data_IF_419155243025
#
_entry.id   IF_419155243025
#
_cell.length_a   1.000
_cell.length_b   1.000
_cell.length_c   1.000
_cell.angle_alpha   90.00
_cell.angle_beta   90.00
_cell.angle_gamma   90.00
#
_symmetry.space_group_name_H-M   'P 1'
#
loop_
_entity.id
_entity.type
_entity.pdbx_description
1 polymer ?
#
# COMPACT_ATOMS: atom_id res chain seq x y z
N UNK A 1 64.07 -22.02 3.02
CA UNK A 1 62.81 -21.60 3.59
C UNK A 1 62.33 -20.17 2.99
N UNK A 2 62.92 -19.26 3.08
CA UNK A 2 62.62 -17.61 2.53
C UNK A 2 62.09 -17.59 1.41
N UNK A 3 62.54 -18.53 0.17
CA UNK A 3 61.76 -18.16 -1.12
C UNK A 3 60.49 -19.26 -1.82
N UNK A 4 60.21 -20.25 -0.68
CA UNK A 4 59.07 -21.74 -0.46
C UNK A 4 57.82 -20.70 0.05
N UNK A 5 58.15 -20.24 1.21
CA UNK A 5 57.39 -18.79 1.87
C UNK A 5 56.72 -18.17 1.31
N UNK A 6 57.65 -17.27 0.12
CA UNK A 6 57.43 -15.76 -0.50
C UNK A 6 56.63 -16.80 -1.62
N UNK A 7 56.74 -17.97 -2.46
CA UNK A 7 55.92 -18.65 -3.38
C UNK A 7 54.69 -18.94 -2.82
N UNK A 8 54.87 -19.06 -1.40
CA UNK A 8 53.20 -19.49 -0.90
C UNK A 8 52.49 -18.52 -0.50
N UNK A 9 52.63 -17.61 -0.10
CA UNK A 9 52.17 -16.07 0.18
C UNK A 9 51.51 -15.67 -1.51
N UNK A 10 52.74 -16.06 -2.79
CA UNK A 10 52.13 -14.81 -4.13
C UNK A 10 50.83 -16.10 -3.68
N UNK A 11 51.05 -17.29 -4.11
CA UNK A 11 49.91 -18.57 -4.70
C UNK A 11 49.03 -18.27 -3.79
N UNK A 12 48.54 -17.87 -2.70
CA UNK A 12 47.67 -17.31 -1.98
C UNK A 12 46.87 -16.21 -1.87
N UNK A 13 47.59 -15.00 -2.02
CA UNK A 13 46.96 -14.27 -2.93
C UNK A 13 46.20 -14.24 -3.93
N UNK A 14 46.87 -14.82 -5.39
CA UNK A 14 46.05 -14.84 -6.27
C UNK A 14 44.77 -16.05 -5.60
N UNK A 15 45.03 -16.81 -5.62
CA UNK A 15 43.38 -17.66 -4.95
C UNK A 15 42.59 -16.63 -4.37
N UNK A 16 43.26 -15.97 -3.09
CA UNK A 16 42.27 -15.01 -1.68
C UNK A 16 41.27 -13.70 -3.31
N UNK A 17 42.46 -13.38 -4.07
CA UNK A 17 41.95 -12.71 -5.26
C UNK A 17 41.06 -12.98 -6.13
N UNK A 18 40.79 -13.95 -6.64
CA UNK A 18 40.28 -14.68 -7.86
C UNK A 18 39.10 -15.16 -6.99
N UNK A 19 38.85 -15.64 -5.70
CA UNK A 19 37.62 -15.78 -5.08
C UNK A 19 37.09 -14.32 -5.10
N UNK A 20 37.80 -13.42 -4.27
CA UNK A 20 37.20 -12.30 -4.41
C UNK A 20 36.32 -11.65 -5.50
N UNK A 21 36.96 -11.85 -6.73
CA UNK A 21 36.86 -11.63 -7.97
C UNK A 21 35.71 -12.24 -8.02
N UNK A 22 35.49 -13.58 -8.32
CA UNK A 22 34.16 -14.52 -7.94
C UNK A 22 33.03 -13.71 -7.36
N UNK A 23 33.22 -13.72 -6.14
CA UNK A 23 32.35 -13.23 -5.36
C UNK A 23 31.83 -11.82 -5.73
N UNK A 24 32.80 -10.62 -6.27
CA UNK A 24 31.75 -9.58 -6.83
C UNK A 24 31.17 -9.75 -8.02
N UNK A 25 31.74 -10.52 -8.85
CA UNK A 25 30.76 -10.21 -10.19
C UNK A 25 29.77 -11.26 -9.73
N UNK A 26 29.50 -12.57 -8.95
CA UNK A 26 28.68 -13.06 -8.45
C UNK A 26 27.39 -11.90 -7.92
N UNK A 27 28.01 -11.42 -6.94
CA UNK A 27 27.10 -10.47 -5.93
C UNK A 27 26.66 -9.47 -6.46
N UNK A 28 27.47 -8.89 -7.82
CA UNK A 28 27.23 -7.30 -8.07
C UNK A 28 27.57 -7.23 -10.31
N UNK A 29 27.61 -8.11 -10.52
CA UNK A 29 27.68 -8.74 -12.04
C UNK A 29 26.21 -8.75 -12.77
N UNK A 30 25.60 -9.78 -11.58
CA UNK A 30 24.00 -9.52 -12.02
C UNK A 30 23.23 -8.44 -11.83
N UNK A 31 23.44 -8.28 -10.90
CA UNK A 31 22.36 -6.92 -10.57
C UNK A 31 22.71 -5.83 -11.39
N UNK A 32 24.57 -5.87 -11.68
CA UNK A 32 24.26 -4.95 -12.48
C UNK A 32 24.11 -4.51 -14.03
N UNK A 33 23.89 -6.09 -14.62
CA UNK A 33 23.72 -6.88 -15.48
C UNK A 33 22.21 -6.37 -15.62
N UNK A 34 21.28 -6.54 -14.71
CA UNK A 34 20.03 -6.61 -15.02
C UNK A 34 19.76 -4.97 -14.99
N UNK A 35 20.61 -4.25 -13.89
CA UNK A 35 19.74 -3.02 -13.98
C UNK A 35 20.26 -2.14 -15.43
N UNK A 36 20.89 -1.99 -16.03
CA UNK A 36 21.26 -2.39 -17.53
C UNK A 36 20.15 -2.64 -18.70
N UNK A 37 20.11 -3.78 -18.48
CA UNK A 37 19.02 -4.56 -19.38
C UNK A 37 17.73 -3.77 -19.38
N UNK A 38 16.84 -3.69 -17.80
CA UNK A 38 15.94 -2.71 -17.41
C UNK A 38 16.03 -1.56 -18.10
N UNK A 39 17.15 -0.66 -18.02
CA UNK A 39 17.08 0.26 -18.38
C UNK A 39 16.97 0.60 -19.86
N UNK A 40 18.10 -0.25 -20.86
CA UNK A 40 17.75 -0.03 -22.20
C UNK A 40 16.38 -0.65 -22.35
N UNK A 41 15.45 -1.46 -22.07
CA UNK A 41 14.32 -1.96 -22.09
C UNK A 41 13.15 -1.19 -21.72
N UNK A 42 13.18 -0.83 -20.86
CA UNK A 42 12.14 0.04 -20.12
C UNK A 42 12.54 2.19 -19.59
N UNK A 43 13.77 2.28 -20.09
CA UNK A 43 14.46 4.00 -19.75
C UNK A 43 14.68 4.28 -18.17
N UNK A 44 14.43 3.01 -17.36
CA UNK A 44 14.32 2.71 -16.12
C UNK A 44 15.01 1.69 -15.39
N UNK A 45 15.62 1.82 -14.22
CA UNK A 45 16.37 1.16 -13.18
C UNK A 45 15.11 -0.40 -13.26
N UNK A 46 14.13 -0.39 -13.07
CA UNK A 46 12.94 -1.39 -12.29
C UNK A 46 12.15 -1.61 -13.81
N UNK A 47 11.59 -2.36 -13.83
CA UNK A 47 10.16 -3.17 -14.67
C UNK A 47 8.96 -2.41 -13.88
N UNK A 48 8.14 -1.78 -15.12
CA UNK A 48 7.18 -1.47 -14.84
C UNK A 48 6.06 -2.14 -13.91
N UNK A 49 5.03 -2.14 -13.13
CA UNK A 49 4.35 -2.85 -12.64
C UNK A 49 3.41 -3.26 -13.52
N UNK A 50 2.71 -4.50 -13.62
CA UNK A 50 2.30 -5.19 -14.48
C UNK A 50 0.83 -4.65 -14.50
N UNK A 51 0.61 -3.92 -13.28
CA UNK A 51 -0.83 -3.54 -13.15
C UNK A 51 -1.09 -1.75 -13.92
N UNK A 52 0.37 -1.05 -14.05
CA UNK A 52 0.55 0.03 -15.12
C UNK A 52 0.22 -0.43 -16.54
N UNK A 53 0.62 -1.68 -17.08
CA UNK A 53 0.62 -1.88 -18.20
C UNK A 53 -1.08 -3.26 -18.70
N UNK A 54 -2.10 -2.48 -17.88
CA UNK A 54 -3.82 -3.07 -18.14
C UNK A 54 -3.83 -1.87 -19.07
N UNK A 55 -4.98 -3.02 -19.93
CA UNK A 55 -5.28 -2.48 -20.67
C UNK A 55 -6.65 -1.34 -20.29
N UNK A 56 -6.94 -1.07 -19.39
CA UNK A 56 -7.55 -0.11 -18.41
C UNK A 56 -6.90 1.08 -18.39
N UNK A 57 -5.73 1.51 -18.44
CA UNK A 57 -5.06 2.29 -18.87
C UNK A 57 -3.95 2.69 -20.35
N UNK A 58 -4.94 1.93 -21.17
CA UNK A 58 -4.09 2.44 -22.47
C UNK A 58 -3.89 3.46 -23.28
N UNK A 59 -2.46 3.72 -23.15
CA UNK A 59 -2.02 5.23 -23.55
C UNK A 59 -2.46 6.15 -22.59
N UNK A 60 -2.10 5.80 -21.42
CA UNK A 60 -1.55 6.90 -20.21
C UNK A 60 -0.42 6.87 -19.93
N UNK A 61 -0.07 7.79 -19.80
CA UNK A 61 1.42 8.28 -19.77
C UNK A 61 1.69 8.55 -18.41
N UNK A 62 0.59 8.80 -17.42
CA UNK A 62 0.76 8.51 -15.80
C UNK A 62 0.68 7.64 -15.34
N UNK A 63 0.33 6.27 -15.62
CA UNK A 63 -0.28 4.83 -15.03
C UNK A 63 1.17 4.63 -14.74
N UNK A 64 2.37 4.17 -15.52
CA UNK A 64 3.40 4.09 -14.86
C UNK A 64 4.21 4.75 -14.22
N UNK A 65 4.11 6.00 -13.54
CA UNK A 65 4.16 6.74 -12.69
C UNK A 65 3.48 6.68 -11.53
N UNK A 66 2.25 6.62 -11.44
CA UNK A 66 1.05 6.12 -10.63
C UNK A 66 1.41 5.00 -9.97
N UNK A 67 1.70 3.93 -10.31
CA UNK A 67 1.78 2.72 -10.06
C UNK A 67 3.36 2.66 -8.92
N UNK A 68 4.55 3.46 -9.23
CA UNK A 68 5.61 3.66 -8.77
C UNK A 68 5.43 4.14 -8.28
N UNK A 69 4.83 5.43 -7.78
CA UNK A 69 4.36 6.44 -6.57
C UNK A 69 3.42 5.27 -5.57
N UNK A 70 2.44 4.80 -6.33
CA UNK A 70 1.78 4.06 -5.11
C UNK A 70 2.20 3.13 -4.20
N UNK A 71 3.42 2.54 -4.43
CA UNK A 71 4.34 1.59 -3.91
C UNK A 71 4.61 1.85 -2.52
N UNK A 72 5.12 3.17 -3.09
CA UNK A 72 5.87 3.88 -2.06
C UNK A 72 5.07 4.76 -1.31
N UNK A 73 3.81 5.08 -1.27
CA UNK A 73 2.97 5.41 -0.68
C UNK A 73 1.75 4.66 0.25
N UNK A 74 2.15 3.35 -0.63
CA UNK A 74 1.76 2.04 0.48
C UNK A 74 2.63 1.72 1.75
N UNK A 75 2.19 2.58 2.79
CA UNK A 75 3.01 2.37 4.17
C UNK A 75 1.43 2.82 5.56
N UNK A 76 1.91 1.73 6.32
CA UNK A 76 1.02 1.90 7.42
C UNK A 76 1.44 1.66 8.47
N UNK A 77 0.92 2.11 9.76
CA UNK A 77 1.08 1.97 10.88
C UNK A 77 0.59 1.13 12.03
N UNK A 78 0.27 0.71 12.92
CA UNK A 78 -0.60 -0.02 13.88
C UNK A 78 -1.72 1.34 14.08
N UNK A 79 -3.27 0.10 14.10
CA UNK A 79 -4.47 0.89 14.62
C UNK A 79 -4.82 0.10 15.52
N UNK A 80 -5.25 1.05 16.80
CA UNK A 80 -6.20 0.06 17.63
C UNK A 80 -7.87 -0.15 16.88
N UNK A 81 -7.87 -1.85 17.47
CA UNK A 81 -8.97 -2.30 16.62
C UNK A 81 -9.42 -2.75 14.95
N UNK A 82 -8.59 -1.86 14.25
CA UNK A 82 -8.82 -2.15 13.27
C UNK A 82 -7.51 -2.70 12.20
N UNK A 83 -6.33 -2.91 13.57
CA UNK A 83 -4.88 -3.23 13.14
C UNK A 83 -3.80 -2.25 12.28
N UNK A 84 -4.20 -1.56 11.33
CA UNK A 84 -3.75 -0.80 10.54
C UNK A 84 -4.39 0.38 9.86
N UNK A 85 -3.51 1.51 9.36
CA UNK A 85 -4.01 2.53 8.71
C UNK A 85 -2.76 3.40 7.99
N UNK A 86 -3.56 3.70 6.61
CA UNK A 86 -2.43 4.50 6.11
C UNK A 86 -1.79 5.60 6.82
N UNK A 87 -0.63 5.67 6.45
CA UNK A 87 0.38 7.04 6.72
C UNK A 87 0.08 8.20 5.73
N UNK A 88 0.21 9.17 6.36
CA UNK A 88 0.01 10.32 5.17
C UNK A 88 1.47 10.30 4.14
N UNK A 89 0.57 10.17 3.09
CA UNK A 89 1.85 10.87 1.53
C UNK A 89 1.49 12.03 0.75
N UNK A 90 2.38 12.50 0.33
CA UNK A 90 2.45 13.34 -1.20
C UNK A 90 2.82 12.88 -2.12
N UNK A 91 2.10 13.01 -3.05
CA UNK A 91 3.16 12.73 -4.47
C UNK A 91 1.85 13.01 -5.12
N UNK A 92 2.67 12.75 -7.06
CA UNK A 92 2.07 13.34 -7.82
C UNK A 92 0.97 13.16 -8.33
N UNK A 93 0.38 11.90 -7.61
CA UNK A 93 -1.05 11.10 -8.32
C UNK A 93 -1.41 10.36 -6.96
N UNK A 94 -1.22 10.60 -6.16
CA UNK A 94 -1.41 9.65 -4.29
C UNK A 94 -1.30 11.22 -3.66
N UNK A 95 -2.51 10.95 -3.01
CA UNK A 95 -2.15 11.93 -1.92
C UNK A 95 -3.15 11.24 -0.38
N UNK A 96 -2.42 10.98 0.35
CA UNK A 96 -3.19 10.50 1.84
C UNK A 96 -2.79 11.57 3.04
N UNK A 97 -4.19 12.25 3.66
CA UNK A 97 -3.85 13.85 4.34
C UNK A 97 -3.45 13.15 5.29
N UNK A 98 -3.36 14.28 6.66
CA UNK A 98 -2.84 13.68 7.65
C UNK A 98 -3.60 12.79 8.66
N UNK A 99 -5.27 12.62 8.03
CA UNK A 99 -5.42 11.40 8.71
C UNK A 99 -5.30 10.02 8.20
N UNK A 100 -4.66 10.10 6.80
CA UNK A 100 -4.53 8.85 6.29
C UNK A 100 -5.20 8.84 5.19
N UNK A 101 -6.23 9.60 4.88
CA UNK A 101 -7.48 9.45 3.92
C UNK A 101 -6.99 10.22 2.43
N UNK A 102 -7.66 9.52 1.74
CA UNK A 102 -7.63 10.04 -0.04
C UNK A 102 -8.40 11.57 0.49
N UNK A 103 -8.26 12.50 -0.37
CA UNK A 103 -9.10 13.72 -0.41
C UNK A 103 -10.10 13.60 -1.94
N UNK A 104 -11.19 14.42 -0.97
CA UNK A 104 -11.95 14.42 -2.34
C UNK A 104 -12.62 15.58 -1.96
N UNK A 105 -13.09 16.43 -3.19
CA UNK A 105 -13.11 17.62 -3.54
C UNK A 105 -14.79 18.04 -2.91
N UNK A 106 -14.38 19.43 -2.35
CA UNK A 106 -15.62 19.62 -1.18
C UNK A 106 -15.74 19.64 -0.29
N UNK A 107 -15.07 18.41 0.37
CA UNK A 107 -14.75 18.00 2.09
C UNK A 107 -14.67 18.89 2.56
N UNK A 108 -15.77 19.05 3.67
CA UNK A 108 -15.73 20.28 4.90
C UNK A 108 -16.09 19.45 5.71
N UNK A 109 -15.21 19.55 7.25
CA UNK A 109 -15.59 19.34 8.42
C UNK A 109 -16.77 19.65 9.20
N UNK A 110 -17.36 21.21 8.86
CA UNK A 110 -18.15 21.88 9.96
C UNK A 110 -19.39 22.65 9.10
N UNK A 111 -19.53 22.25 7.55
CA UNK A 111 -20.84 22.36 6.89
C UNK A 111 -22.22 21.68 7.57
N UNK A 112 -22.90 22.56 8.33
CA UNK A 112 -24.58 22.00 8.80
C UNK A 112 -25.11 21.50 7.99
N UNK A 113 -25.32 22.54 7.05
CA UNK A 113 -26.27 22.05 6.06
C UNK A 113 -25.95 21.19 4.33
N UNK A 114 -24.84 20.84 4.36
CA UNK A 114 -23.86 19.98 3.76
C UNK A 114 -24.62 18.12 4.14
N UNK A 115 -25.15 17.09 3.02
CA UNK A 115 -25.32 16.40 3.57
C UNK A 115 -24.18 15.42 3.79
N UNK A 116 -24.35 15.02 4.73
CA UNK A 116 -22.48 14.08 5.27
C UNK A 116 -22.42 12.69 4.98
N UNK A 117 -21.49 12.03 4.09
CA UNK A 117 -21.40 10.77 3.59
C UNK A 117 -19.61 10.25 3.95
N UNK A 118 -20.02 9.05 4.55
CA UNK A 118 -18.65 8.51 4.62
C UNK A 118 -18.63 7.23 3.53
N UNK A 119 -17.57 7.51 3.63
CA UNK A 119 -17.11 6.28 2.35
C UNK A 119 -16.18 4.95 2.98
N UNK A 120 -16.78 3.47 3.41
CA UNK A 120 -15.69 2.40 3.62
C UNK A 120 -15.93 1.99 2.46
N UNK A 121 -14.63 0.50 3.12
CA UNK A 121 -14.41 -0.39 1.82
C UNK A 121 -12.51 -0.64 2.05
N UNK A 122 -12.56 -1.52 1.19
CA UNK A 122 -11.28 -2.39 0.96
C UNK A 122 -10.19 -1.36 -0.01
N UNK A 123 -9.41 -1.48 -1.00
CA UNK A 123 -8.27 -0.92 -1.65
C UNK A 123 -9.10 -0.11 -2.87
N UNK A 124 -10.22 -1.13 -3.41
CA UNK A 124 -11.15 -0.38 -3.86
C UNK A 124 -11.56 1.20 -3.77
N UNK A 125 -12.53 0.87 -2.72
CA UNK A 125 -12.59 2.01 -2.19
C UNK A 125 -11.61 3.44 -2.20
N UNK A 126 -10.47 3.32 -1.60
CA UNK A 126 -9.48 3.89 -0.92
C UNK A 126 -8.84 4.25 -2.41
N UNK A 127 -8.95 3.92 -3.38
CA UNK A 127 -9.04 4.26 -5.05
C UNK A 127 -7.15 3.65 -5.29
N UNK A 128 -7.18 2.37 -5.10
CA UNK A 128 -5.98 1.60 -5.90
C UNK A 128 -6.30 1.93 -7.47
N UNK A 129 -5.21 2.47 -7.97
CA UNK A 129 -5.07 2.18 -9.54
C UNK A 129 -5.83 3.84 -10.04
N UNK A 130 -6.51 4.48 -9.16
CA UNK A 130 -6.97 5.83 -9.36
C UNK A 130 -6.35 6.86 -8.84
N UNK A 131 -6.30 8.23 -9.54
CA UNK A 131 -5.23 9.18 -9.04
C UNK A 131 -6.72 10.20 -8.16
N UNK A 132 -6.08 11.33 -7.65
CA UNK A 132 -6.37 11.46 -6.29
C UNK A 132 -8.30 12.07 -6.46
N UNK A 133 -8.53 12.95 -7.69
CA UNK A 133 -9.83 13.40 -8.30
C UNK A 133 -10.56 12.17 -9.07
N UNK A 134 -10.56 11.05 -9.36
CA UNK A 134 -11.00 10.01 -9.85
C UNK A 134 -11.26 8.63 -9.06
N UNK A 135 -10.86 8.96 -7.43
CA UNK A 135 -11.43 7.69 -6.69
C UNK A 135 -12.76 7.77 -6.41
N UNK A 136 -13.51 6.90 -6.54
CA UNK A 136 -14.97 6.89 -6.41
C UNK A 136 -16.15 7.53 -5.16
N UNK A 137 -15.21 8.17 -4.13
CA UNK A 137 -15.77 9.18 -3.52
C UNK A 137 -15.39 10.52 -4.29
N UNK A 138 -14.32 10.67 -4.57
CA UNK A 138 -14.18 12.16 -5.00
C UNK A 138 -14.75 12.29 -6.53
N UNK A 139 -14.91 11.36 -7.30
CA UNK A 139 -16.30 10.92 -8.32
C UNK A 139 -17.45 11.27 -8.24
N UNK A 140 -18.32 10.69 -7.14
CA UNK A 140 -19.25 10.62 -6.44
C UNK A 140 -19.89 12.11 -6.01
N UNK A 141 -18.75 12.97 -5.06
CA UNK A 141 -18.79 14.31 -4.40
C UNK A 141 -18.85 15.33 -5.80
N UNK A 142 -17.91 15.07 -7.01
CA UNK A 142 -18.13 15.96 -8.13
C UNK A 142 -19.53 15.75 -8.62
N UNK A 143 -20.03 14.55 -8.92
CA UNK A 143 -21.23 14.33 -9.82
C UNK A 143 -22.77 14.74 -8.65
N UNK A 144 -22.51 14.63 -7.35
CA UNK A 144 -23.58 15.03 -6.42
C UNK A 144 -24.07 16.82 -6.65
N UNK A 145 -22.59 17.22 -6.57
CA UNK A 145 -22.42 18.63 -6.66
C UNK A 145 -23.13 19.17 -8.09
N UNK A 146 -22.42 18.64 -9.08
CA UNK A 146 -22.78 18.92 -10.52
C UNK A 146 -24.25 18.56 -10.33
N UNK A 147 -25.03 18.22 -9.41
CA UNK A 147 -26.83 17.93 -9.90
C UNK A 147 -27.42 19.46 -8.47
N UNK A 148 -26.38 19.79 -8.04
CA UNK A 148 -27.18 20.74 -7.45
C UNK A 148 -27.05 20.38 -5.60
N UNK A 149 -26.76 18.92 -5.48
CA UNK A 149 -26.84 18.80 -4.42
C UNK A 149 -25.60 19.17 -3.37
N UNK A 150 -25.38 19.89 -1.70
CA UNK A 150 -24.45 20.06 -1.42
C UNK A 150 -24.15 18.90 -0.21
N UNK A 151 -22.93 18.37 -0.31
CA UNK A 151 -22.44 17.20 -0.20
C UNK A 151 -21.03 17.68 0.36
N UNK A 152 -20.91 16.72 1.78
CA UNK A 152 -19.78 16.51 2.48
C UNK A 152 -19.14 14.75 2.23
N UNK A 153 -18.80 14.56 1.34
CA UNK A 153 -17.89 13.31 1.66
C UNK A 153 -16.58 12.84 2.21
N UNK A 154 -16.32 12.03 2.61
CA UNK A 154 -15.16 11.27 3.46
C UNK A 154 -14.99 10.07 2.80
N UNK A 155 -13.72 9.92 2.69
CA UNK A 155 -13.31 8.75 1.69
C UNK A 155 -12.49 7.85 2.82
N UNK A 156 -13.06 6.87 3.67
CA UNK A 156 -12.28 5.91 5.01
C UNK A 156 -11.99 4.33 4.60
N UNK A 157 -11.51 4.60 3.00
CA UNK A 157 -11.44 3.54 1.94
C UNK A 157 -9.94 3.44 2.68
N UNK A 158 -9.40 2.11 3.04
CA UNK A 158 -8.04 1.31 3.68
C UNK A 158 -8.08 0.14 2.98
N UNK A 159 -6.06 0.21 2.45
CA UNK A 159 -6.23 -1.05 1.94
C UNK A 159 -6.45 -2.17 2.84
N UNK A 160 -6.74 -3.37 2.31
CA UNK A 160 -7.30 -4.96 2.77
C UNK A 160 -8.00 -4.74 4.07
N UNK A 161 -8.72 -3.61 4.37
CA UNK A 161 -9.74 -3.53 5.30
C UNK A 161 -11.19 -4.47 5.02
N UNK A 162 -11.28 -5.37 6.04
CA UNK A 162 -12.93 -5.97 5.89
C UNK A 162 -14.01 -5.57 6.07
N UNK A 163 -15.42 -6.05 6.14
CA UNK A 163 -16.09 -5.04 6.38
C UNK A 163 -16.26 -5.20 7.84
N UNK A 164 -15.81 -5.50 8.58
CA UNK A 164 -15.68 -5.74 9.86
C UNK A 164 -14.92 -5.12 10.56
N UNK A 165 -13.82 -4.37 9.74
CA UNK A 165 -12.78 -3.44 10.21
C UNK A 165 -13.61 -1.93 9.83
N UNK A 166 -14.48 -2.07 8.86
CA UNK A 166 -15.29 -0.73 8.43
C UNK A 166 -16.44 -0.50 9.33
N UNK A 167 -17.08 -1.08 10.01
CA UNK A 167 -18.08 -1.39 11.09
C UNK A 167 -17.13 -1.07 12.27
N UNK A 168 -16.28 -1.30 12.54
CA UNK A 168 -15.76 -0.82 13.81
C UNK A 168 -14.91 0.54 13.75
N UNK A 169 -14.79 0.81 12.57
CA UNK A 169 -13.78 2.24 12.14
C UNK A 169 -15.43 3.27 12.30
N UNK A 170 -16.44 2.96 11.57
CA UNK A 170 -18.16 3.76 11.71
C UNK A 170 -18.58 4.04 13.14
N UNK A 171 -18.08 2.63 14.14
CA UNK A 171 -18.69 2.62 15.70
C UNK A 171 -17.47 3.86 16.32
N UNK A 172 -15.96 4.11 16.24
CA UNK A 172 -15.27 4.77 16.50
C UNK A 172 -15.68 6.14 16.12
N UNK A 173 -16.03 6.51 14.63
CA UNK A 173 -16.50 7.81 14.19
C UNK A 173 -17.40 8.59 14.98
N UNK A 174 -18.78 7.33 15.32
CA UNK A 174 -20.05 7.90 16.23
C UNK A 174 -19.71 8.23 17.43
N UNK A 175 -18.64 7.81 18.24
CA UNK A 175 -18.39 7.70 19.44
C UNK A 175 -17.43 8.69 19.28
N UNK A 176 -16.55 9.68 18.45
CA UNK A 176 -16.24 10.69 19.29
C UNK A 176 -16.86 11.96 18.31
N UNK A 177 -18.20 11.98 18.09
CA UNK A 177 -19.45 12.61 17.58
C UNK A 177 -19.20 13.51 16.41
N UNK A 178 -18.49 12.69 15.59
CA UNK A 178 -18.74 12.37 13.84
C UNK A 178 -20.20 12.38 13.40
N UNK A 179 -20.87 13.33 12.96
CA UNK A 179 -21.80 13.60 12.48
C UNK A 179 -22.06 13.02 11.16
N UNK A 180 -23.07 11.93 10.29
CA UNK A 180 -22.79 11.18 9.62
C UNK A 180 -24.63 11.36 8.90
N UNK A 181 -24.75 11.53 7.50
CA UNK A 181 -26.57 11.08 7.20
C UNK A 181 -25.96 9.86 6.52
N UNK A 182 -25.06 9.75 5.76
CA UNK A 182 -25.10 8.33 5.13
C UNK A 182 -23.53 7.98 5.09
N UNK A 183 -23.77 6.34 5.59
CA UNK A 183 -22.87 5.43 5.78
C UNK A 183 -22.43 4.52 4.47
N UNK A 184 -21.77 4.81 3.16
CA UNK A 184 -21.18 4.12 1.96
C UNK A 184 -20.42 2.81 2.58
N UNK A 185 -20.61 0.99 1.96
CA UNK A 185 -19.53 -0.05 2.30
C UNK A 185 -20.26 -0.32 0.91
N UNK A 186 -18.35 -0.38 0.29
CA UNK A 186 -18.52 -1.01 -0.71
C UNK A 186 -17.17 -2.56 -0.45
N UNK A 187 -18.09 -3.40 -0.55
CA UNK A 187 -17.00 -4.41 0.06
C UNK A 187 -16.97 -5.98 -1.00
N UNK A 188 -16.11 -6.53 -0.43
CA UNK A 188 -16.34 -7.91 -1.45
C UNK A 188 -14.77 -9.07 -1.11
N UNK A 189 -13.86 -8.64 -1.96
CA UNK A 189 -13.02 -9.50 -2.50
C UNK A 189 -11.81 -9.94 -0.75
N UNK A 190 -11.85 -8.33 0.11
CA UNK A 190 -11.40 -8.73 1.05
C UNK A 190 -12.12 -9.88 2.47
N UNK A 191 -13.44 -9.84 2.15
CA UNK A 191 -13.94 -11.02 2.83
C UNK A 191 -14.05 -12.00 2.14
N UNK A 192 -13.94 -12.56 0.99
CA UNK A 192 -13.57 -13.79 0.60
C UNK A 192 -11.79 -13.96 0.62
N UNK A 193 -11.13 -13.39 0.11
CA UNK A 193 -9.54 -13.40 0.83
C UNK A 193 -9.24 -13.79 1.84
N UNK A 194 -9.85 -13.40 3.17
CA UNK A 194 -9.33 -13.45 4.43
C UNK A 194 -10.21 -14.88 4.62
N UNK A 195 -11.17 -15.10 4.71
CA UNK A 195 -12.13 -16.52 4.83
C UNK A 195 -11.11 -17.48 4.29
N UNK A 196 -10.45 -17.40 2.52
CA UNK A 196 -10.07 -18.04 1.75
C UNK A 196 -8.80 -18.41 2.74
N UNK A 197 -7.70 -17.19 3.36
CA UNK A 197 -6.13 -17.35 3.67
C UNK A 197 -6.46 -18.09 5.30
N UNK A 198 -7.75 -18.05 5.82
CA UNK A 198 -7.60 -18.10 7.27
C UNK A 198 -8.66 -19.29 7.23
N UNK A 199 -9.42 -19.82 6.52
CA UNK A 199 -10.41 -21.17 6.62
C UNK A 199 -11.82 -20.92 7.39
N UNK A 200 -12.04 -19.26 7.80
CA UNK A 200 -13.00 -18.85 8.68
C UNK A 200 -13.24 -17.61 8.08
N UNK A 201 -15.18 -17.00 7.98
CA UNK A 201 -15.48 -16.17 7.87
C UNK A 201 -14.72 -14.60 9.14
N UNK A 202 -15.22 -14.10 8.71
CA UNK A 202 -14.52 -12.51 9.32
C UNK A 202 -13.44 -12.63 10.48
N UNK A 203 -12.36 -12.68 9.47
CA UNK A 203 -10.93 -13.00 9.95
C UNK A 203 -9.80 -11.85 8.89
N UNK A 204 -9.05 -11.46 9.75
CA UNK A 204 -8.55 -10.41 9.54
C UNK A 204 -7.08 -10.91 8.19
N UNK A 205 -6.80 -9.95 7.12
CA UNK A 205 -5.25 -10.66 6.20
C UNK A 205 -4.29 -10.78 7.10
N UNK A 206 -4.10 -11.84 6.76
CA UNK A 206 -2.85 -11.89 7.67
C UNK A 206 -2.74 -12.51 9.29
N UNK A 207 -3.61 -12.64 9.39
CA UNK A 207 -3.86 -12.89 11.55
C UNK A 207 -3.02 -14.30 11.40
N UNK A 208 -2.63 -15.32 11.18
CA UNK A 208 -1.48 -15.89 11.04
C UNK A 208 0.08 -14.97 11.78
N UNK A 209 0.41 -13.84 11.18
CA UNK A 209 1.63 -13.37 11.03
C UNK A 209 1.15 -12.58 12.61
N UNK A 210 0.12 -12.13 12.80
CA UNK A 210 0.03 -11.24 13.92
C UNK A 210 -0.18 -12.06 15.24
N UNK A 211 -0.72 -13.36 14.88
CA UNK A 211 -0.52 -14.38 16.32
C UNK A 211 0.88 -14.82 16.92
N UNK A 212 1.83 -14.76 15.59
CA UNK A 212 3.57 -15.47 15.62
C UNK A 212 4.09 -14.02 16.25
N UNK A 213 3.68 -12.65 15.67
CA UNK A 213 3.75 -11.96 16.36
C UNK A 213 3.77 -11.17 18.15
N UNK A 214 2.77 -11.67 18.29
CA UNK A 214 1.88 -11.59 19.61
C UNK A 214 2.75 -12.33 20.48
N UNK A 215 2.56 -13.72 20.12
CA UNK A 215 3.65 -14.82 20.47
C UNK A 215 4.60 -14.59 21.07
N UNK A 216 5.67 -13.78 20.02
CA UNK A 216 7.27 -13.73 20.40
C UNK A 216 7.18 -12.54 21.44
N UNK A 217 6.83 -11.75 21.49
CA UNK A 217 6.55 -10.85 22.93
C UNK A 217 6.11 -11.24 24.31
N UNK A 218 5.65 -13.06 24.07
CA UNK A 218 4.65 -13.09 25.65
C UNK A 218 5.31 -14.78 25.52
N UNK A 219 6.56 -15.27 25.06
CA UNK A 219 6.96 -16.54 25.23
C UNK A 219 6.43 -17.94 26.27
N UNK A 220 6.13 -16.72 27.49
CA UNK A 220 5.84 -17.43 28.83
C UNK A 220 4.35 -17.95 28.82
N UNK A 221 3.61 -17.38 28.07
CA UNK A 221 2.23 -17.90 27.90
C UNK A 221 1.76 -18.47 26.74
N UNK A 222 2.62 -19.29 25.73
CA UNK A 222 2.61 -19.99 25.24
C UNK A 222 2.64 -21.88 25.44
N UNK A 223 3.08 -21.92 27.33
CA UNK A 223 2.94 -23.45 27.73
C UNK A 223 1.37 -23.60 27.82
#
# INVERSE_FOLDING_TARGET
MLATLGRFIVALWHVVGLLLVVVLITEFGVGGWRRVSRYLRYRRATRPDRSATADAYGGADWATGYFGEFRRAVRVDWKPYVEWWQRPYRGDYVTLDERGLRPTPGEKPTDDEAIRILCFGGSTMMGMGARDDYTIPAVLARRLTECGHRVSITNYGQLGHNSTQEVITLQQLLKSGERIDIALFYDGINEMACAEQTGHADRLFNEARRRAEFNLLHPDRRR
#
